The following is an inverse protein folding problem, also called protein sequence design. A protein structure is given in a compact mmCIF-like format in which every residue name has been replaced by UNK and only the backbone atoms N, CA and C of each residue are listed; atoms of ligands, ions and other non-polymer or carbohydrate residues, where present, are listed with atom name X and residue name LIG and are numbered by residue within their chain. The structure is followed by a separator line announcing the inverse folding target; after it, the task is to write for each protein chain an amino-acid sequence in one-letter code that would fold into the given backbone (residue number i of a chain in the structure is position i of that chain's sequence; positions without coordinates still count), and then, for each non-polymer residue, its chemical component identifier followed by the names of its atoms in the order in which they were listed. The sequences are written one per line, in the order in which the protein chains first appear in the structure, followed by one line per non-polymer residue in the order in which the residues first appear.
data_IF_518219600096
#
_entry.id   IF_518219600096
#
_cell.length_a   1.000
_cell.length_b   1.000
_cell.length_c   1.000
_cell.angle_alpha   90.00
_cell.angle_beta   90.00
_cell.angle_gamma   90.00
#
_symmetry.space_group_name_H-M   'P 1'
#
loop_
_entity.id
_entity.type
_entity.pdbx_description
1 polymer ?
#
# COMPACT_ATOMS: atom_id res chain seq x y z
N UNK A 1 -10.16 -29.48 4.84
CA UNK A 1 -10.53 -28.28 5.00
C UNK A 1 -9.61 -27.31 3.46
N UNK A 2 -10.31 -26.40 2.88
CA UNK A 2 -9.75 -25.85 1.68
C UNK A 2 -8.85 -24.50 2.27
N UNK A 3 -7.60 -24.84 1.52
CA UNK A 3 -6.52 -23.47 1.82
C UNK A 3 -6.50 -23.03 0.49
N UNK A 4 -6.60 -20.99 0.52
CA UNK A 4 -6.46 -20.37 -0.09
C UNK A 4 -4.78 -20.63 -0.19
N UNK A 5 -4.34 -20.08 -1.19
CA UNK A 5 -2.52 -19.55 -1.59
C UNK A 5 -2.94 -18.41 -2.36
N UNK A 6 -2.13 -17.47 -1.98
CA UNK A 6 -1.92 -16.22 -3.20
C UNK A 6 -0.08 -16.29 -3.23
N UNK A 7 0.12 -15.18 -4.84
CA UNK A 7 1.57 -14.77 -4.40
C UNK A 7 1.19 -13.45 -5.16
N UNK A 8 1.11 -12.08 -4.86
CA UNK A 8 1.62 -11.10 -5.36
C UNK A 8 3.23 -10.53 -5.28
N UNK A 9 3.92 -10.56 -6.58
CA UNK A 9 4.97 -10.66 -6.35
C UNK A 9 5.47 -9.35 -7.61
N UNK A 10 6.16 -8.50 -7.66
CA UNK A 10 6.54 -7.62 -8.66
C UNK A 10 8.08 -6.96 -8.49
N UNK A 11 8.57 -6.31 -9.73
CA UNK A 11 10.29 -5.72 -9.84
C UNK A 11 9.66 -4.33 -10.20
N UNK A 12 10.23 -3.32 -9.34
CA UNK A 12 10.04 -1.62 -9.77
C UNK A 12 11.43 -1.16 -10.41
N UNK A 13 11.90 -0.30 -11.38
CA UNK A 13 12.79 0.47 -11.56
C UNK A 13 12.91 1.24 -10.77
N UNK A 14 14.22 1.90 -10.23
CA UNK A 14 14.40 2.45 -9.09
C UNK A 14 13.90 3.90 -9.67
N UNK A 15 13.86 4.22 -10.65
CA UNK A 15 13.37 5.50 -11.02
C UNK A 15 11.71 5.88 -10.95
N UNK A 16 11.40 4.33 -10.83
CA UNK A 16 9.46 4.81 -10.60
C UNK A 16 9.41 4.30 -8.95
N UNK A 17 9.97 3.90 -8.05
CA UNK A 17 10.04 4.15 -6.65
C UNK A 17 10.12 5.07 -6.23
N UNK A 18 9.45 5.91 -5.00
CA UNK A 18 9.43 6.54 -4.07
C UNK A 18 9.44 5.39 -2.68
N UNK A 19 10.79 6.03 -1.21
CA UNK A 19 9.97 6.18 0.25
C UNK A 19 10.00 7.38 0.58
N UNK A 20 9.18 7.71 1.89
CA UNK A 20 9.59 8.79 2.72
C UNK A 20 9.46 8.29 4.07
N UNK A 21 10.43 8.24 5.28
CA UNK A 21 10.62 7.57 6.35
C UNK A 21 10.09 9.11 7.24
N UNK A 22 9.43 9.16 8.08
CA UNK A 22 9.29 10.14 9.61
C UNK A 22 10.43 10.51 10.36
N UNK A 23 11.39 9.80 10.92
CA UNK A 23 12.33 9.67 11.54
C UNK A 23 13.68 8.48 10.97
N UNK A 24 14.74 8.57 11.40
CA UNK A 24 15.82 7.79 11.26
C UNK A 24 15.90 6.09 11.75
N UNK A 25 15.98 6.30 13.47
CA UNK A 25 15.28 5.22 14.36
C UNK A 25 14.65 4.67 13.85
N UNK A 26 14.26 4.62 13.35
CA UNK A 26 13.04 3.35 12.37
C UNK A 26 13.25 3.29 11.32
N UNK A 27 13.74 2.32 10.36
CA UNK A 27 13.81 1.98 9.10
C UNK A 27 13.14 0.58 8.58
N UNK A 28 12.11 0.40 8.43
CA UNK A 28 11.59 -0.61 7.77
C UNK A 28 11.42 -0.89 6.11
N UNK A 29 11.18 -1.68 5.41
CA UNK A 29 10.57 -2.08 4.16
C UNK A 29 11.91 -1.89 3.41
N UNK A 30 11.45 -0.83 2.23
CA UNK A 30 12.89 -1.31 1.44
C UNK A 30 14.68 -0.44 1.86
N UNK A 31 14.29 0.29 2.88
CA UNK A 31 15.01 0.57 3.41
C UNK A 31 15.99 -0.42 4.65
N UNK A 32 15.65 -1.13 4.28
CA UNK A 32 16.65 -2.61 5.13
C UNK A 32 17.60 -3.13 3.96
N UNK A 33 17.21 -2.90 2.71
CA UNK A 33 17.97 -3.29 1.74
C UNK A 33 19.17 -3.18 1.48
N UNK A 34 20.33 -4.12 1.32
CA UNK A 34 21.93 -3.79 1.59
C UNK A 34 22.26 -2.44 0.41
N UNK A 35 22.95 -1.93 0.76
CA UNK A 35 23.34 -0.72 0.43
C UNK A 35 22.50 0.80 -0.51
N UNK A 36 21.49 0.90 0.25
CA UNK A 36 20.85 1.96 0.45
C UNK A 36 21.08 2.73 1.67
N UNK A 37 20.71 3.66 1.39
CA UNK A 37 20.94 4.77 2.34
C UNK A 37 19.57 5.99 2.29
N UNK A 38 19.65 6.89 3.50
CA UNK A 38 18.54 8.15 3.51
C UNK A 38 19.30 9.38 3.15
N UNK A 39 18.37 10.09 2.96
CA UNK A 39 18.74 11.26 2.29
C UNK A 39 17.79 12.18 2.66
N UNK A 40 18.16 13.32 3.47
CA UNK A 40 17.08 14.61 3.85
C UNK A 40 16.59 15.02 2.56
N UNK A 41 15.27 15.92 2.94
CA UNK A 41 14.47 16.18 1.72
C UNK A 41 13.59 17.10 2.03
N UNK A 42 13.00 17.80 1.68
CA UNK A 42 11.73 18.84 1.96
C UNK A 42 10.63 18.67 1.26
N UNK A 43 10.60 17.48 -0.19
CA UNK A 43 9.38 17.38 -0.71
C UNK A 43 8.47 16.08 0.58
N UNK A 44 7.77 16.70 1.25
CA UNK A 44 6.56 16.15 2.52
C UNK A 44 5.79 17.00 2.57
N UNK A 45 4.34 16.96 3.08
CA UNK A 45 3.76 17.75 3.72
C UNK A 45 2.81 18.37 2.80
N UNK A 46 2.75 18.10 1.53
CA UNK A 46 2.01 19.04 0.24
C UNK A 46 1.77 17.63 0.00
N UNK A 47 0.20 18.01 -1.35
CA UNK A 47 -0.68 17.14 -2.32
C UNK A 47 0.50 17.17 -3.21
N UNK A 48 0.83 15.88 -3.52
CA UNK A 48 1.71 15.69 -5.15
C UNK A 48 3.02 15.53 -4.24
N UNK A 49 3.62 15.58 -3.09
CA UNK A 49 4.92 15.06 -2.59
C UNK A 49 5.21 13.32 -2.96
N UNK A 50 4.75 12.66 -2.78
CA UNK A 50 5.07 11.29 -3.14
C UNK A 50 5.34 10.87 -4.33
N UNK A 51 4.79 11.85 -5.58
CA UNK A 51 4.97 11.99 -6.81
C UNK A 51 6.18 12.59 -7.50
N UNK A 52 6.50 13.77 -6.72
CA UNK A 52 7.63 14.60 -6.58
C UNK A 52 8.88 13.98 -6.25
N UNK A 53 8.75 13.04 -5.62
CA UNK A 53 10.22 12.04 -4.95
C UNK A 53 10.34 10.67 -5.94
N UNK A 54 9.29 10.65 -7.05
CA UNK A 54 9.86 9.34 -7.64
C UNK A 54 10.61 10.39 -9.20
N UNK A 55 11.68 9.28 -9.73
CA UNK A 55 12.72 10.49 -10.03
C UNK A 55 12.12 10.32 -11.41
N UNK A 56 11.21 9.34 -12.04
CA UNK A 56 10.67 9.51 -13.56
C UNK A 56 9.11 10.53 -13.82
N UNK A 57 9.02 11.39 -12.61
CA UNK A 57 7.69 11.92 -12.46
C UNK A 57 8.13 13.39 -13.32
N UNK A 58 9.62 13.50 -13.75
CA UNK A 58 9.79 14.21 -14.16
C UNK A 58 9.98 14.75 -15.67
N UNK A 59 9.76 13.26 -16.00
CA UNK A 59 9.22 13.15 -17.21
C UNK A 59 7.88 11.90 -18.19
N UNK A 60 7.42 11.29 -17.35
CA UNK A 60 6.42 10.49 -16.75
C UNK A 60 5.21 11.01 -16.14
N UNK A 61 4.35 11.64 -16.41
CA UNK A 61 2.65 11.86 -15.91
C UNK A 61 2.13 10.43 -15.45
N UNK A 62 2.27 9.28 -15.25
CA UNK A 62 2.15 7.88 -14.66
C UNK A 62 0.77 7.37 -15.00
N UNK A 63 0.39 8.02 -16.61
CA UNK A 63 -1.46 8.27 -17.03
C UNK A 63 -1.65 6.66 -17.02
N UNK A 64 -3.05 6.24 -17.09
CA UNK A 64 -3.38 4.73 -16.36
C UNK A 64 -3.00 4.32 -17.77
N UNK A 65 -2.85 3.15 -18.11
CA UNK A 65 -2.01 2.36 -19.43
C UNK A 65 -3.25 2.01 -20.24
N UNK A 66 -3.29 2.30 -21.34
CA UNK A 66 -4.67 1.98 -22.67
C UNK A 66 -5.03 0.83 -22.19
N UNK A 67 -4.46 -0.21 -22.06
CA UNK A 67 -4.87 -1.62 -21.99
C UNK A 67 -5.13 -1.82 -20.43
N UNK A 68 -5.43 -1.38 -19.61
CA UNK A 68 -6.56 -1.13 -17.98
C UNK A 68 -7.26 -1.75 -18.47
N UNK A 69 -8.52 -1.11 -19.32
CA UNK A 69 -9.63 -1.83 -20.03
C UNK A 69 -10.17 -3.19 -20.46
N UNK A 70 -8.82 -3.04 -21.04
CA UNK A 70 -8.59 -5.07 -21.78
C UNK A 70 -8.33 -5.72 -20.27
N UNK A 71 -7.88 -4.84 -19.36
CA UNK A 71 -7.03 -6.13 -18.19
C UNK A 71 -7.90 -6.35 -17.26
N UNK A 72 -9.14 -5.94 -17.43
CA UNK A 72 -10.44 -6.36 -16.04
C UNK A 72 -10.86 -7.41 -16.78
N UNK A 73 -11.45 -8.36 -15.57
CA UNK A 73 -11.87 -9.38 -16.00
C UNK A 73 -12.51 -9.36 -16.75
N UNK A 74 -13.28 -10.25 -17.45
CA UNK A 74 -15.50 -10.05 -18.62
C UNK A 74 -15.83 -10.83 -16.95
N UNK A 75 -15.60 -11.72 -16.43
CA UNK A 75 -16.68 -12.23 -15.52
C UNK A 75 -15.57 -11.99 -14.24
N UNK A 76 -16.26 -11.84 -12.72
CA UNK A 76 -15.51 -12.36 -11.98
C UNK A 76 -15.29 -13.74 -11.45
N UNK A 77 -13.75 -14.32 -11.42
CA UNK A 77 -13.66 -15.40 -11.11
C UNK A 77 -14.65 -15.96 -10.09
N UNK A 78 -14.49 -17.22 -9.98
CA UNK A 78 -15.06 -18.09 -8.50
C UNK A 78 -13.70 -18.23 -7.61
N UNK A 79 -12.57 -18.09 -8.14
CA UNK A 79 -11.86 -18.66 -7.21
C UNK A 79 -11.41 -19.95 -6.68
N UNK A 80 -12.42 -20.37 -5.73
CA UNK A 80 -12.76 -21.56 -5.37
C UNK A 80 -12.45 -23.06 -6.34
N UNK A 81 -11.77 -23.44 -6.33
CA UNK A 81 -11.44 -24.55 -7.62
C UNK A 81 -10.75 -24.30 -8.72
N UNK A 82 -10.26 -23.14 -8.86
CA UNK A 82 -9.56 -22.37 -9.39
C UNK A 82 -7.92 -21.93 -9.22
N UNK A 83 -6.65 -22.12 -10.20
CA UNK A 83 -5.40 -21.13 -10.14
C UNK A 83 -5.32 -20.47 -11.77
N UNK A 84 -5.55 -19.53 -11.02
CA UNK A 84 -5.20 -18.04 -11.91
C UNK A 84 -3.71 -17.39 -11.64
N UNK A 85 -3.58 -17.01 -12.74
CA UNK A 85 -2.33 -16.38 -13.10
C UNK A 85 -2.27 -15.29 -13.88
N UNK A 86 -1.69 -14.43 -14.23
CA UNK A 86 -2.25 -13.01 -14.79
C UNK A 86 -0.71 -11.61 -14.54
N UNK A 87 -0.64 -11.18 -14.64
CA UNK A 87 -0.15 -9.49 -14.82
C UNK A 87 -0.70 -8.35 -14.87
N UNK A 88 0.15 -7.69 -13.95
CA UNK A 88 -0.24 -6.05 -14.65
C UNK A 88 -0.44 -5.21 -15.88
N UNK A 89 -1.61 -4.14 -15.81
CA UNK A 89 -1.01 -3.29 -17.17
C UNK A 89 -0.05 -2.46 -16.85
N UNK A 90 0.20 -1.42 -17.80
CA UNK A 90 1.13 -0.15 -17.55
C UNK A 90 1.12 0.64 -16.31
N UNK A 91 1.50 1.20 -15.48
CA UNK A 91 1.36 2.45 -14.27
C UNK A 91 0.44 1.69 -13.21
N UNK A 92 0.46 0.47 -13.26
CA UNK A 92 -0.31 -0.02 -11.64
C UNK A 92 0.44 0.49 -10.24
N UNK A 93 -0.12 1.01 -9.83
CA UNK A 93 0.97 1.46 -8.25
C UNK A 93 0.27 0.71 -7.33
N UNK A 94 1.43 0.65 -6.31
CA UNK A 94 1.86 -0.60 -5.26
C UNK A 94 1.91 0.39 -4.13
N UNK A 95 1.57 0.59 -3.19
CA UNK A 95 1.70 0.98 -1.50
C UNK A 95 1.85 0.23 -0.23
N UNK A 96 2.75 0.63 0.02
CA UNK A 96 2.84 -0.35 1.57
C UNK A 96 3.21 1.40 2.72
N UNK A 97 1.84 1.36 3.29
CA UNK A 97 2.44 2.37 4.20
C UNK A 97 2.11 2.08 5.70
N UNK A 98 3.41 2.00 6.95
CA UNK A 98 3.30 1.90 8.12
C UNK A 98 3.18 2.58 9.05
N UNK A 99 2.97 2.10 10.30
CA UNK A 99 2.91 3.26 11.39
C UNK A 99 3.31 2.05 12.96
N UNK A 100 4.38 2.55 13.44
CA UNK A 100 5.17 1.85 14.42
C UNK A 100 5.30 2.99 15.67
N UNK A 101 4.56 2.25 16.41
CA UNK A 101 4.64 2.81 17.98
C UNK A 101 5.50 2.22 19.29
N UNK A 102 6.17 1.20 18.65
CA UNK A 102 7.00 0.61 19.59
C UNK A 102 7.74 0.79 21.07
N UNK A 103 8.53 1.60 20.10
CA UNK A 103 9.61 2.67 20.69
C UNK A 103 8.83 4.28 21.89
N UNK A 104 7.51 4.04 21.67
CA UNK A 104 6.62 5.23 22.22
C UNK A 104 6.80 4.87 23.89
N UNK A 105 6.79 5.78 24.40
CA UNK A 105 6.54 5.98 25.71
C UNK A 105 4.99 5.76 25.88
N UNK A 106 4.58 5.29 27.32
CA UNK A 106 2.83 4.84 27.72
C UNK A 106 1.93 5.70 27.04
N UNK A 107 2.46 7.07 26.93
CA UNK A 107 1.49 8.45 26.68
C UNK A 107 1.16 8.56 25.27
N UNK A 108 2.51 8.46 24.92
CA UNK A 108 2.41 8.54 22.96
C UNK A 108 2.08 7.38 22.54
N UNK A 109 1.91 6.36 23.07
CA UNK A 109 1.39 5.16 22.01
C UNK A 109 0.03 5.32 22.63
N UNK A 110 -0.59 5.74 23.71
CA UNK A 110 -2.22 5.48 24.27
C UNK A 110 -2.58 6.18 23.34
N UNK A 111 -1.76 7.96 22.91
CA UNK A 111 -2.33 9.09 21.81
C UNK A 111 -2.42 8.52 20.18
N UNK A 112 -1.51 7.26 20.06
CA UNK A 112 -1.87 6.99 19.06
C UNK A 112 -2.88 5.98 18.55
N UNK A 113 -2.89 5.10 19.88
CA UNK A 113 -3.94 3.80 19.58
C UNK A 113 -5.34 3.91 20.03
N UNK A 114 -5.72 5.55 20.65
CA UNK A 114 -7.00 5.94 21.19
C UNK A 114 -7.29 7.29 19.79
N UNK A 115 -6.21 8.33 19.35
CA UNK A 115 -6.90 8.50 18.47
C UNK A 115 -6.70 8.74 17.44
N UNK A 116 -5.28 8.25 16.52
CA UNK A 116 -5.49 7.96 15.56
C UNK A 116 -5.21 6.78 14.87
N UNK A 117 -4.96 5.54 15.57
CA UNK A 117 -5.31 3.88 15.19
C UNK A 117 -6.84 4.18 14.52
N UNK A 118 -7.58 4.51 15.37
CA UNK A 118 -9.17 3.88 15.02
C UNK A 118 -9.39 4.99 13.79
N UNK A 119 -9.26 6.39 13.63
CA UNK A 119 -9.05 7.35 12.05
C UNK A 119 -8.77 6.38 10.95
N UNK A 120 -7.53 5.69 11.33
CA UNK A 120 -6.39 5.13 10.10
C UNK A 120 -7.91 3.82 10.15
N UNK A 121 -7.81 3.07 10.78
CA UNK A 121 -8.53 1.47 10.56
C UNK A 121 -10.06 1.85 10.00
N UNK A 122 -10.66 3.00 9.85
CA UNK A 122 -11.93 3.84 9.40
C UNK A 122 -11.55 3.84 8.39
N UNK A 123 -10.64 4.96 7.91
CA UNK A 123 -10.38 4.92 5.99
C UNK A 123 -9.76 4.11 5.54
N UNK A 124 -9.32 2.95 6.00
CA UNK A 124 -8.71 1.90 5.29
C UNK A 124 -10.02 0.89 5.34
N UNK A 125 -11.04 0.55 5.87
CA UNK A 125 -12.61 0.08 6.17
C UNK A 125 -12.91 0.81 4.95
N UNK A 126 -13.14 2.01 4.76
CA UNK A 126 -13.65 2.76 3.57
C UNK A 126 -13.18 2.34 2.15
N UNK A 127 -11.68 2.46 2.38
CA UNK A 127 -10.93 2.28 1.11
C UNK A 127 -11.79 0.65 0.54
N UNK A 128 -11.95 -0.10 1.52
CA UNK A 128 -12.09 -2.15 1.17
C UNK A 128 -13.70 -1.92 0.69
N UNK A 129 -14.44 -1.08 1.42
CA UNK A 129 -15.88 -0.67 0.97
C UNK A 129 -16.40 -0.40 -0.54
N UNK A 130 -14.99 0.11 -1.04
CA UNK A 130 -15.45 1.67 -2.12
C UNK A 130 -14.29 1.47 -3.43
N UNK A 131 -13.97 0.55 -3.21
CA UNK A 131 -12.39 -0.25 -3.96
C UNK A 131 -13.04 -0.07 -5.80
N UNK A 132 -14.31 -0.23 -6.29
CA UNK A 132 -14.75 -0.30 -7.52
C UNK A 132 -15.03 1.33 -8.23
N UNK A 133 -15.17 2.16 -7.09
CA UNK A 133 -15.06 3.59 -7.59
C UNK A 133 -13.81 4.48 -7.26
N UNK A 134 -13.37 4.06 -6.11
CA UNK A 134 -12.03 4.22 -5.56
C UNK A 134 -10.47 3.93 -6.15
N UNK A 135 -10.57 3.40 -7.08
CA UNK A 135 -9.28 2.54 -8.06
C UNK A 135 -8.47 1.97 -7.10
N UNK A 136 -8.93 1.93 -5.69
CA UNK A 136 -7.97 0.72 -5.03
C UNK A 136 -8.39 -0.85 -5.36
N UNK A 137 -7.29 -1.60 -5.97
CA UNK A 137 -7.89 -2.72 -6.29
C UNK A 137 -7.67 -3.95 -5.42
N UNK A 138 -6.51 -3.79 -4.31
CA UNK A 138 -6.79 -4.67 -3.09
C UNK A 138 -6.17 -4.19 -2.10
N UNK A 139 -6.72 -4.01 -0.88
CA UNK A 139 -6.17 -3.16 0.42
C UNK A 139 -6.15 -3.90 1.28
N UNK A 140 -4.86 -4.43 2.21
CA UNK A 140 -5.05 -5.02 3.37
C UNK A 140 -4.31 -4.43 4.75
N UNK A 141 -5.19 -4.12 5.44
CA UNK A 141 -4.29 -3.93 6.99
C UNK A 141 -3.84 -4.85 7.67
N UNK A 142 -2.49 -4.73 7.74
CA UNK A 142 -1.46 -5.65 8.09
C UNK A 142 -0.65 -5.65 9.60
N UNK A 143 -0.84 -6.53 10.63
CA UNK A 143 -0.11 -6.55 11.57
C UNK A 143 1.58 -7.68 11.57
N UNK A 144 2.48 -6.67 12.16
CA UNK A 144 3.22 -7.28 12.30
C UNK A 144 3.71 -8.56 13.40
N UNK A 145 3.66 -9.47 13.03
CA UNK A 145 3.76 -10.74 13.77
C UNK A 145 5.43 -11.64 13.96
N UNK A 146 5.95 -12.40 14.66
CA UNK A 146 7.38 -12.67 14.47
C UNK A 146 7.00 -14.23 14.89
N UNK A 147 7.38 -15.08 14.49
CA UNK A 147 8.02 -16.61 14.64
C UNK A 147 7.17 -17.50 15.79
N UNK A 148 7.70 -16.36 17.13
CA UNK A 148 7.12 -16.80 18.55
C UNK A 148 5.63 -16.13 19.08
N UNK A 149 5.16 -15.70 17.83
CA UNK A 149 4.16 -14.70 18.58
C UNK A 149 3.89 -13.64 18.53
N UNK A 150 5.07 -13.11 19.19
CA UNK A 150 4.67 -11.88 19.24
C UNK A 150 4.44 -11.00 18.13
N UNK A 151 3.03 -10.33 19.08
CA UNK A 151 2.63 -8.98 17.63
C UNK A 151 3.44 -7.70 18.28
N UNK A 152 3.89 -7.30 17.46
CA UNK A 152 5.04 -5.98 17.09
C UNK A 152 3.76 -4.40 17.45
N UNK A 153 4.47 -3.93 17.66
CA UNK A 153 3.31 -2.24 18.18
C UNK A 153 3.56 -1.84 16.45
N UNK A 154 3.61 -2.56 15.67
CA UNK A 154 3.86 -2.01 13.95
C UNK A 154 2.23 -2.51 12.82
N UNK A 155 1.56 -1.78 12.33
CA UNK A 155 0.50 -2.17 11.15
C UNK A 155 1.09 -1.51 10.12
N UNK A 156 0.82 -1.66 9.19
CA UNK A 156 0.25 -1.43 7.38
C UNK A 156 -0.21 -1.13 6.88
N UNK A 157 -1.11 -0.65 6.00
CA UNK A 157 -1.91 -0.65 5.13
C UNK A 157 -0.97 -0.89 3.59
N UNK A 158 -1.10 -2.07 3.10
CA UNK A 158 -0.63 -2.52 1.82
C UNK A 158 -1.55 -2.91 0.73
N UNK A 159 -1.27 -2.41 -0.73
CA UNK A 159 -2.29 -2.60 -1.94
C UNK A 159 -1.83 -2.33 -2.95
N UNK A 160 -2.70 -2.78 -4.37
CA UNK A 160 -2.70 -2.22 -5.39
C UNK A 160 -3.66 -1.23 -5.66
N UNK A 161 -3.60 -0.16 -6.63
CA UNK A 161 -3.83 0.66 -7.21
C UNK A 161 -4.06 1.16 -8.53
N UNK A 162 -5.32 1.68 -9.46
CA UNK A 162 -5.51 1.73 -10.80
C UNK A 162 -4.14 2.77 -11.37
N UNK A 163 -3.63 3.58 -11.00
CA UNK A 163 -2.66 3.98 -11.14
C UNK A 163 -2.17 5.48 -10.08
N UNK A 164 -0.77 6.43 -10.24
CA UNK A 164 -0.59 6.91 -9.10
C UNK A 164 -2.09 8.36 -8.66
N UNK A 165 -2.43 8.87 -10.06
CA UNK A 165 -3.44 9.87 -9.51
C UNK A 165 -4.89 9.03 -9.00
N UNK A 166 -4.80 8.16 -8.90
CA UNK A 166 -6.03 7.87 -8.28
C UNK A 166 -5.82 7.27 -6.73
N UNK A 167 -4.38 7.02 -6.09
CA UNK A 167 -3.82 7.00 -5.14
C UNK A 167 -4.01 8.37 -4.39
N UNK A 168 -2.92 9.35 -5.38
CA UNK A 168 -3.26 10.96 -5.35
C UNK A 168 -5.00 11.24 -4.78
N UNK A 169 -6.10 11.05 -5.32
CA UNK A 169 -7.17 11.56 -5.41
C UNK A 169 -7.89 10.87 -4.39
N UNK A 170 -7.34 10.05 -3.55
CA UNK A 170 -7.79 9.23 -2.44
C UNK A 170 -7.21 10.01 -1.01
N UNK A 171 -5.61 9.99 -1.36
CA UNK A 171 -4.96 10.73 -0.62
C UNK A 171 -5.72 12.21 -0.07
N UNK A 172 -5.91 12.95 -1.27
CA UNK A 172 -6.36 14.70 -1.27
C UNK A 172 -7.80 15.11 -0.78
N UNK A 173 -8.68 14.01 -0.90
CA UNK A 173 -9.65 14.42 -1.06
C UNK A 173 -10.80 14.07 -0.30
N UNK A 174 -10.31 12.51 0.35
CA UNK A 174 -11.02 11.36 1.39
C UNK A 174 -11.03 11.97 2.74
N UNK A 175 -12.11 12.23 3.31
CA UNK A 175 -12.14 12.95 4.63
C UNK A 175 -11.41 11.66 5.36
N UNK A 176 -11.37 10.88 5.23
CA UNK A 176 -10.79 9.58 6.09
C UNK A 176 -9.35 10.19 6.39
N UNK A 177 -8.69 9.75 5.24
CA UNK A 177 -7.48 10.44 5.07
C UNK A 177 -6.71 11.79 5.36
N UNK A 178 -7.46 12.93 5.38
CA UNK A 178 -7.72 14.25 6.06
C UNK A 178 -7.30 14.05 6.81
N UNK A 179 -8.13 12.89 8.03
CA UNK A 179 -8.38 13.20 9.51
C UNK A 179 -7.03 12.66 10.16
N UNK A 180 -6.98 11.53 9.20
CA UNK A 180 -5.25 10.64 9.43
C UNK A 180 -4.09 12.04 9.56
N UNK A 181 -4.59 12.50 8.57
CA UNK A 181 -2.88 13.83 7.93
C UNK A 181 -3.48 14.92 9.23
N UNK A 182 -4.24 15.14 9.11
CA UNK A 182 -4.52 16.55 10.67
C UNK A 182 -4.22 16.06 11.34
N UNK A 183 -4.27 14.33 12.03
CA UNK A 183 -4.62 14.08 13.49
C UNK A 183 -2.78 13.41 13.35
N UNK A 184 -1.83 13.10 12.71
CA UNK A 184 -0.89 12.75 12.06
C UNK A 184 0.31 14.05 12.72
N UNK A 185 -0.34 15.35 12.07
CA UNK A 185 0.48 16.72 12.13
C UNK A 185 0.02 17.11 13.77
N UNK A 186 -0.82 16.85 14.37
CA UNK A 186 -1.26 17.41 16.03
C UNK A 186 -0.35 16.41 16.70
N UNK A 187 -0.33 15.19 16.19
CA UNK A 187 0.63 14.20 17.08
C UNK A 187 2.14 14.71 16.69
N UNK A 188 2.27 14.94 15.69
CA UNK A 188 3.99 15.48 15.60
C UNK A 188 4.18 17.35 16.37
N UNK A 189 3.05 17.73 16.42
CA UNK A 189 3.65 18.90 17.25
C UNK A 189 3.18 18.82 18.89
N UNK A 190 2.27 17.85 18.69
CA UNK A 190 2.36 17.38 20.66
C UNK A 190 3.86 16.56 20.84
N UNK A 191 4.30 15.90 20.52
CA UNK A 191 5.35 15.55 20.87
C UNK A 191 6.89 16.21 20.08
N UNK A 192 6.65 16.70 19.39
CA UNK A 192 7.97 17.41 18.91
C UNK A 192 8.86 16.48 18.66
N UNK A 193 10.12 16.79 19.80
CA UNK A 193 11.80 16.32 19.29
C UNK A 193 11.29 15.17 19.81
N UNK A 194 10.55 14.97 21.17
CA UNK A 194 10.67 13.76 21.99
C UNK A 194 10.17 12.58 21.36
N UNK A 195 9.28 12.87 20.20
CA UNK A 195 8.37 12.22 19.27
C UNK A 195 9.26 10.67 19.09
N UNK A 196 8.73 9.60 19.57
CA UNK A 196 9.07 8.19 18.74
C UNK A 196 8.26 7.42 18.12
N UNK A 197 6.81 8.09 17.81
CA UNK A 197 5.64 7.25 16.53
C UNK A 197 6.73 7.70 15.40
N UNK A 198 6.19 6.65 14.76
CA UNK A 198 7.15 7.05 13.30
C UNK A 198 5.88 6.19 12.00
N UNK A 199 5.91 7.02 11.19
CA UNK A 199 5.01 6.52 9.90
C UNK A 199 6.44 6.58 8.74
N UNK A 200 5.97 5.99 7.33
CA UNK A 200 6.50 5.60 6.99
C UNK A 200 5.69 5.26 5.55
N UNK A 201 6.14 4.88 4.17
CA UNK A 201 5.10 4.60 2.79
C UNK A 201 6.86 4.56 2.36
N UNK A 202 6.18 3.18 1.29
CA UNK A 202 7.28 3.10 0.02
C UNK A 202 5.95 3.35 -0.88
N UNK A 203 5.99 3.39 -2.07
CA UNK A 203 5.43 3.46 -3.46
C UNK A 203 5.73 3.49 -4.99
N UNK A 204 5.38 2.67 -5.52
CA UNK A 204 6.02 2.23 -6.85
C UNK A 204 4.82 1.65 -8.00
N UNK A 205 5.62 2.59 -8.89
CA UNK A 205 4.67 2.86 -10.27
C UNK A 205 4.90 1.62 -11.34
N UNK A 206 4.76 0.63 -11.62
CA UNK A 206 5.24 -0.78 -12.14
C UNK A 206 4.82 -0.28 -13.81
N UNK A 207 5.63 -0.96 -14.49
CA UNK A 207 5.30 -1.05 -15.69
C UNK A 207 4.91 -2.60 -16.26
N UNK A 208 3.88 -2.19 -17.47
CA UNK A 208 3.30 -3.67 -17.66
C UNK A 208 4.17 -4.70 -17.94
N UNK A 209 3.81 -5.69 -17.14
CA UNK A 209 4.30 -7.08 -17.38
C UNK A 209 5.46 -7.48 -15.66
N UNK A 210 5.56 -6.40 -15.39
CA UNK A 210 6.52 -6.66 -13.67
C UNK A 210 6.24 -7.10 -12.74
N UNK A 211 4.55 -7.18 -12.39
CA UNK A 211 3.74 -8.23 -11.17
C UNK A 211 3.30 -8.92 -11.94
N UNK A 212 3.67 -10.37 -11.15
CA UNK A 212 3.10 -11.43 -11.18
C UNK A 212 1.65 -11.62 -10.08
N UNK A 213 0.63 -11.95 -10.48
CA UNK A 213 -0.22 -12.28 -9.70
C UNK A 213 -0.57 -13.86 -9.75
N UNK A 214 -0.77 -14.62 -8.34
CA UNK A 214 -1.23 -15.74 -8.74
C UNK A 214 -2.28 -16.51 -7.37
N UNK A 215 -3.36 -17.00 -7.58
CA UNK A 215 -4.21 -17.64 -6.87
C UNK A 215 -4.54 -19.32 -7.15
N UNK A 216 -4.67 -19.40 -5.85
CA UNK A 216 -4.95 -21.27 -5.67
C UNK A 216 -5.96 -21.00 -5.03
N UNK A 217 -6.97 -21.52 -4.87
CA UNK A 217 -8.51 -22.01 -4.49
C UNK A 217 -8.89 -20.49 -3.41
N UNK A 218 -8.52 -19.47 -4.00
CA UNK A 218 -9.34 -18.15 -3.14
C UNK A 218 -10.07 -17.38 -3.31
N UNK A 219 -10.80 -16.72 -2.30
CA UNK A 219 -11.95 -16.12 -2.50
C UNK A 219 -12.03 -15.23 -3.36
N UNK A 220 -13.36 -14.87 -4.45
CA UNK A 220 -13.33 -13.72 -5.31
C UNK A 220 -12.74 -12.59 -4.87
N UNK A 221 -12.95 -12.27 -3.46
CA UNK A 221 -12.57 -10.68 -3.42
C UNK A 221 -10.87 -10.63 -2.85
N UNK A 222 -10.31 -12.03 -2.99
CA UNK A 222 -8.71 -11.81 -2.58
C UNK A 222 -8.20 -11.21 -3.57
N UNK A 223 -7.24 -9.91 -2.47
CA UNK A 223 -5.83 -9.39 -3.74
C UNK A 223 -6.95 -8.52 -5.12
N UNK A 224 -5.98 -8.63 -5.99
CA UNK A 224 -6.48 -8.18 -7.51
C UNK A 224 -7.38 -8.56 -8.42
N UNK A 225 -7.92 -9.88 -7.41
CA UNK A 225 -8.65 -11.00 -8.59
C UNK A 225 -10.08 -9.96 -9.47
N UNK A 226 -10.93 -9.29 -8.65
CA UNK A 226 -12.00 -8.58 -9.59
C UNK A 226 -11.35 -7.46 -10.68
N UNK A 227 -10.15 -7.31 -10.54
CA UNK A 227 -9.81 -6.04 -11.18
C UNK A 227 -8.36 -6.44 -12.32
N UNK A 228 -8.01 -7.37 -11.91
CA UNK A 228 -6.99 -8.21 -13.20
C UNK A 228 -7.79 -9.05 -13.56
N UNK A 229 -7.39 -9.34 -15.08
CA UNK A 229 -7.69 -10.52 -15.86
C UNK A 229 -6.62 -11.97 -15.60
N UNK A 230 -7.02 -12.41 -15.46
CA UNK A 230 -6.19 -14.03 -14.40
C UNK A 230 -6.20 -15.22 -15.10
N UNK A 231 -5.89 -15.62 -16.56
CA UNK A 231 -6.26 -16.66 -17.11
C UNK A 231 -6.01 -17.82 -15.98
N UNK A 232 -7.19 -18.73 -16.02
CA UNK A 232 -7.15 -19.94 -15.82
C UNK A 232 -6.01 -21.11 -16.09
N UNK A 233 -5.24 -21.94 -15.27
CA UNK A 233 -3.60 -22.29 -15.89
C UNK A 233 -3.88 -24.04 -15.68
N UNK A 234 -4.93 -24.40 -14.92
CA UNK A 234 -5.34 -25.52 -14.64
C UNK A 234 -6.36 -25.96 -14.13
N UNK A 235 -7.23 -26.97 -14.31
CA UNK A 235 -8.84 -27.67 -13.82
C UNK A 235 -8.12 -28.60 -12.28
N UNK A 236 -7.91 -27.96 -11.36
CA UNK A 236 -7.46 -28.75 -10.16
C UNK A 236 -8.85 -29.44 -9.98
N UNK A 237 -8.36 -30.90 -9.77
CA UNK A 237 -9.22 -32.00 -9.79
C UNK A 237 -9.46 -32.23 -8.02
#
# INVERSE_FOLDING_TARGET
MLVGLWRESFTTPISRLETNYSGLDYLPGLARLPKTGTKEHQLSAYWGAARDRIPASAHDLFEQGGDAKASKPEDIPVGLGQHLIGTNYDNIVHIRSGQFWENCCVEEAQSYETELEPTLRAGLGYLWGNREKGGAMGLRFLGTRDADGYTKKETCGAGFFTNLSALEEWSKTHRSHLAIYIGAIKHAKTWGESRKFRTWHEVSVLKKGEATFEYLNCSPVTGVMRFISLPRIQELK
#
